data_IF_102560351032
#
_entry.id   IF_102560351032
#
_cell.length_a   1.000
_cell.length_b   1.000
_cell.length_c   1.000
_cell.angle_alpha   90.00
_cell.angle_beta   90.00
_cell.angle_gamma   90.00
#
_symmetry.space_group_name_H-M   'P 1'
#
loop_
_entity.id
_entity.type
_entity.pdbx_description
1 polymer ?
#
# COMPACT_ATOMS: atom_id res chain seq x y z
N UNK A 1 -9.69 -11.82 5.52
CA UNK A 1 -10.02 -10.28 6.56
C UNK A 1 -8.68 -9.58 5.75
N UNK A 2 -9.07 -8.27 5.54
CA UNK A 2 -8.44 -7.18 5.21
C UNK A 2 -7.21 -6.47 6.33
N UNK A 3 -6.48 -6.79 6.94
CA UNK A 3 -5.83 -6.32 8.33
C UNK A 3 -5.57 -5.08 8.27
N UNK A 4 -6.16 -4.24 9.24
CA UNK A 4 -5.69 -2.16 8.91
C UNK A 4 -4.25 -2.45 9.10
N UNK A 5 -3.31 -1.99 8.85
CA UNK A 5 -2.16 -1.21 8.81
C UNK A 5 -2.04 -0.37 10.45
N UNK A 6 -1.90 -1.01 11.17
CA UNK A 6 -1.91 0.51 12.68
C UNK A 6 -0.66 1.64 12.47
N UNK A 7 -1.46 2.49 12.41
CA UNK A 7 -0.92 3.70 12.12
C UNK A 7 -0.48 4.43 11.33
N UNK A 8 -1.45 4.01 10.70
CA UNK A 8 -1.37 4.37 9.14
C UNK A 8 -2.83 6.15 9.21
N UNK A 9 -2.25 6.65 8.63
CA UNK A 9 -3.08 8.17 8.72
C UNK A 9 -4.05 7.81 7.41
N UNK A 10 -3.84 6.99 6.52
CA UNK A 10 -4.70 6.40 5.38
C UNK A 10 -5.72 4.86 6.08
N UNK A 11 -7.19 5.48 6.66
CA UNK A 11 -8.23 4.95 6.95
C UNK A 11 -8.66 3.38 6.20
N UNK A 12 -7.97 3.67 4.90
CA UNK A 12 -8.48 2.54 3.81
C UNK A 12 -7.02 1.79 3.13
N UNK A 13 -5.80 1.87 3.76
CA UNK A 13 -4.58 1.18 3.49
C UNK A 13 -4.77 -0.45 3.84
N UNK A 14 -4.49 -0.98 2.52
CA UNK A 14 -4.98 -2.53 2.75
C UNK A 14 -3.35 -2.77 2.31
N UNK A 15 -3.16 -4.49 2.88
CA UNK A 15 -2.32 -5.12 2.57
C UNK A 15 -2.49 -6.39 1.36
N UNK A 16 -1.92 -6.84 1.04
CA UNK A 16 -2.23 -8.17 -0.19
C UNK A 16 -0.95 -9.37 0.54
N UNK A 17 -0.90 -10.30 0.56
CA UNK A 17 0.28 -11.23 1.22
C UNK A 17 -0.36 -12.48 0.41
N UNK A 18 0.55 -12.46 -0.82
CA UNK A 18 0.48 -13.25 -1.75
C UNK A 18 1.01 -14.50 -1.68
N UNK A 19 0.22 -15.82 -1.48
CA UNK A 19 0.89 -16.95 -0.79
C UNK A 19 2.01 -17.39 -1.44
N UNK A 20 3.57 -17.54 -0.14
CA UNK A 20 4.60 -18.18 -0.05
C UNK A 20 4.71 -19.02 -0.37
N UNK A 21 5.30 -19.73 -1.21
CA UNK A 21 5.43 -21.84 -1.64
C UNK A 21 6.76 -21.81 -0.91
N UNK A 22 7.14 -20.93 0.16
CA UNK A 22 8.21 -21.64 0.93
C UNK A 22 9.80 -20.67 0.87
N UNK A 23 9.50 -19.75 0.15
CA UNK A 23 10.98 -19.15 0.40
C UNK A 23 10.55 -17.36 -0.07
N UNK A 24 9.78 -16.90 -0.54
CA UNK A 24 9.16 -15.40 -0.71
C UNK A 24 7.94 -14.76 -0.34
N UNK A 25 7.80 -14.21 0.99
CA UNK A 25 7.09 -13.65 1.49
C UNK A 25 6.83 -12.04 0.66
N UNK A 26 5.97 -12.21 -0.14
CA UNK A 26 5.97 -10.60 -1.12
C UNK A 26 4.56 -10.17 0.23
N UNK A 27 4.71 -8.62 0.55
CA UNK A 27 3.58 -7.58 1.01
C UNK A 27 3.69 -6.94 -0.26
N UNK A 28 2.06 -6.72 -0.68
CA UNK A 28 2.10 -5.17 -1.18
C UNK A 28 1.36 -4.73 -0.62
N UNK A 29 1.53 -3.29 0.05
CA UNK A 29 0.19 -2.19 0.59
C UNK A 29 -0.41 -1.32 -0.62
N UNK A 30 -1.64 -1.54 -0.53
CA UNK A 30 -2.57 -0.81 -1.66
C UNK A 30 -3.55 -0.54 -1.47
N UNK A 31 -4.57 0.76 -2.48
CA UNK A 31 -5.89 0.94 -1.75
C UNK A 31 -6.70 0.86 -2.86
N UNK A 32 -7.78 0.91 -2.93
CA UNK A 32 -8.58 1.16 -3.32
C UNK A 32 -8.79 2.80 -3.98
N UNK A 33 -9.33 3.33 -5.13
CA UNK A 33 -9.57 4.54 -5.82
C UNK A 33 -11.41 4.45 -5.65
N UNK A 34 -11.71 6.19 -5.74
CA UNK A 34 -13.36 5.99 -5.68
C UNK A 34 -13.72 5.39 -6.97
N UNK A 35 -12.49 4.78 -8.11
CA UNK A 35 -13.46 4.70 -9.42
C UNK A 35 -12.92 3.26 -9.48
N UNK A 36 -12.63 2.27 -8.37
CA UNK A 36 -12.55 0.91 -8.21
C UNK A 36 -11.91 0.43 -8.85
N UNK A 37 -10.53 1.30 -8.53
CA UNK A 37 -8.86 0.69 -9.37
C UNK A 37 -8.57 0.33 -7.94
N UNK A 38 -7.27 -0.91 -8.04
CA UNK A 38 -6.77 -1.14 -6.67
C UNK A 38 -5.42 -0.30 -7.16
N UNK A 39 -5.10 0.62 -6.40
CA UNK A 39 -3.44 1.17 -6.43
C UNK A 39 -2.61 0.72 -5.66
N UNK A 40 -1.20 0.16 -6.60
CA UNK A 40 -0.24 -0.83 -5.29
C UNK A 40 0.74 0.64 -5.09
N UNK A 41 1.16 0.70 -3.90
CA UNK A 41 1.43 1.83 -3.20
C UNK A 41 3.22 1.69 -2.76
N UNK A 42 3.40 0.12 -2.04
CA UNK A 42 4.90 -0.51 -1.79
C UNK A 42 4.63 -1.72 -2.10
N UNK A 43 5.45 -2.46 -2.44
CA UNK A 43 5.33 -3.92 -2.08
C UNK A 43 7.28 -4.02 -1.77
N UNK A 44 7.12 -5.26 -1.52
CA UNK A 44 8.34 -5.40 -0.55
C UNK A 44 8.78 -6.97 -0.80
N UNK A 45 9.92 -7.48 -1.04
CA UNK A 45 9.88 -9.25 -0.80
C UNK A 45 11.15 -9.46 0.17
N UNK A 46 10.14 -10.83 1.32
CA UNK A 46 10.97 -11.30 1.83
C UNK A 46 12.00 -11.51 3.48
N UNK A 47 12.00 -12.14 3.90
CA UNK A 47 12.89 -12.57 5.22
C UNK A 47 13.28 -12.05 6.17
N UNK A 48 12.19 -11.85 7.08
CA UNK A 48 12.28 -11.69 8.81
C UNK A 48 12.68 -10.63 9.20
N UNK A 49 12.50 -9.23 8.38
CA UNK A 49 12.80 -7.53 9.29
C UNK A 49 11.66 -6.78 9.37
N UNK A 50 10.39 -7.36 9.35
CA UNK A 50 8.89 -7.08 8.93
C UNK A 50 8.63 -5.48 9.74
N UNK A 51 9.51 -5.32 10.78
CA UNK A 51 8.96 -4.23 11.53
C UNK A 51 9.75 -2.93 10.52
N UNK A 52 11.11 -3.37 10.17
CA UNK A 52 11.66 -2.33 9.88
C UNK A 52 10.93 -2.01 8.15
N UNK A 53 10.87 -2.65 7.80
CA UNK A 53 9.61 -2.76 6.04
C UNK A 53 8.28 -2.06 6.72
N UNK A 54 7.75 -2.11 7.58
CA UNK A 54 5.91 -1.08 7.45
C UNK A 54 6.91 0.17 8.01
N UNK A 55 7.99 0.32 8.78
CA UNK A 55 8.72 1.57 9.17
C UNK A 55 8.74 2.84 8.13
N UNK A 56 9.57 1.83 6.83
CA UNK A 56 9.25 2.66 5.70
C UNK A 56 8.41 2.76 4.68
N UNK A 57 8.18 1.54 4.78
CA UNK A 57 6.98 1.37 3.29
C UNK A 57 5.62 1.59 3.88
N UNK A 58 4.94 1.95 4.55
CA UNK A 58 3.96 3.06 5.05
C UNK A 58 3.90 4.46 4.82
N UNK A 59 4.95 4.86 5.17
CA UNK A 59 4.81 6.44 5.14
C UNK A 59 5.51 6.73 3.06
N UNK A 60 6.27 5.48 3.21
CA UNK A 60 6.26 5.74 1.29
C UNK A 60 5.04 5.55 0.64
N UNK A 61 3.51 4.81 1.17
CA UNK A 61 2.48 4.25 0.27
C UNK A 61 2.30 5.84 0.75
N UNK A 62 1.73 6.21 1.92
CA UNK A 62 0.87 7.62 2.33
C UNK A 62 0.99 8.79 0.88
N UNK A 63 2.68 8.95 0.97
CA UNK A 63 3.40 9.94 0.39
C UNK A 63 2.61 9.55 -1.23
N UNK A 64 3.01 8.44 -1.93
CA UNK A 64 2.44 8.03 -3.25
C UNK A 64 1.22 8.26 -3.25
N UNK A 65 0.09 7.83 -2.63
CA UNK A 65 -1.44 7.96 -2.60
C UNK A 65 -1.63 9.64 -2.16
N UNK A 66 -1.00 10.32 -1.44
CA UNK A 66 -1.45 11.71 -1.74
C UNK A 66 -1.26 12.18 -2.70
N UNK A 67 0.24 12.33 -3.74
CA UNK A 67 0.93 12.72 -5.22
C UNK A 67 -0.45 11.69 -5.72
N UNK A 68 -0.73 10.84 -5.95
CA UNK A 68 -1.58 9.70 -7.31
C UNK A 68 -3.21 10.71 -6.51
N UNK A 69 -3.63 11.32 -5.36
CA UNK A 69 -4.83 11.90 -5.24
C UNK A 69 -4.75 13.61 -6.04
N UNK A 70 -3.54 13.97 -5.38
CA UNK A 70 -3.34 15.57 -6.40
C UNK A 70 -3.36 15.09 -7.84
N UNK A 71 -2.87 14.22 -8.36
CA UNK A 71 -2.62 14.49 -9.93
C UNK A 71 -4.08 13.98 -10.43
N UNK A 72 -4.67 13.00 -9.65
CA UNK A 72 -5.90 12.50 -10.33
C UNK A 72 -7.17 13.76 -10.09
N UNK A 73 -7.21 14.59 -9.24
CA UNK A 73 -7.97 15.75 -9.34
C UNK A 73 -7.85 17.02 -10.27
N UNK A 74 -6.17 16.71 -10.47
CA UNK A 74 -6.37 18.13 -11.74
C UNK A 74 -6.60 17.74 -13.20
N UNK A 75 -6.77 15.94 -13.56
CA UNK A 75 -7.46 15.10 -14.55
C UNK A 75 -8.87 15.20 -14.50
N UNK A 76 -9.44 14.87 -13.61
CA UNK A 76 -11.34 15.24 -12.99
C UNK A 76 -11.71 16.64 -13.13
N UNK A 77 -10.97 17.39 -13.37
CA UNK A 77 -11.39 19.09 -13.77
C UNK A 77 -11.21 19.42 -14.60
N UNK A 78 -10.96 18.62 -15.89
CA UNK A 78 -10.89 18.69 -17.37
C UNK A 78 -11.98 18.25 -18.26
#
# INVERSE_FOLDING_TARGET
>A
MVDRIKGSALHNLKELRPGSAGRSEVRILFMFDPWRSAILLAAGDKSGNWSAWYDEAVPLAERRYAEYVADRKKESGK
#
